data_IF_139888805449
#
_entry.id   IF_139888805449
#
_cell.length_a   1.000
_cell.length_b   1.000
_cell.length_c   1.000
_cell.angle_alpha   90.00
_cell.angle_beta   90.00
_cell.angle_gamma   90.00
#
_symmetry.space_group_name_H-M   'P 1'
#
loop_
_entity.id
_entity.type
_entity.pdbx_description
1 polymer ?
#
# COMPACT_ATOMS: atom_id res chain seq x y z
N UNK A 1 77.70 25.58 24.92
CA UNK A 1 77.10 26.56 24.48
C UNK A 1 77.53 26.99 23.45
N UNK A 2 77.10 27.00 22.30
CA UNK A 2 75.58 27.60 22.07
C UNK A 2 75.69 29.00 21.29
N UNK A 3 75.49 29.99 20.37
CA UNK A 3 74.52 29.43 19.04
C UNK A 3 75.11 30.70 18.23
N UNK A 4 74.98 30.27 17.08
CA UNK A 4 74.38 31.71 15.70
C UNK A 4 75.08 30.95 14.34
N UNK A 5 74.08 30.28 13.52
CA UNK A 5 74.30 30.08 12.30
C UNK A 5 72.70 30.11 11.83
N UNK A 6 72.02 31.32 11.25
CA UNK A 6 71.08 30.95 10.28
C UNK A 6 71.01 30.61 9.32
N UNK A 7 69.91 29.63 8.81
CA UNK A 7 70.10 29.05 7.16
C UNK A 7 68.59 29.50 7.24
N UNK A 8 68.14 30.17 5.96
CA UNK A 8 67.04 30.58 5.20
C UNK A 8 66.37 29.65 4.88
N UNK A 9 65.04 28.98 5.32
CA UNK A 9 64.10 27.71 4.69
C UNK A 9 63.56 28.49 3.42
N UNK A 10 64.00 28.23 1.90
CA UNK A 10 63.06 28.52 1.20
C UNK A 10 61.87 27.19 1.02
N UNK A 11 61.01 28.31 1.33
CA UNK A 11 59.38 27.33 1.18
C UNK A 11 58.97 27.25 -0.72
N UNK A 12 58.88 25.85 -0.80
CA UNK A 12 58.55 25.40 -2.21
C UNK A 12 56.93 25.82 -1.72
N UNK A 13 56.49 26.57 -2.43
CA UNK A 13 54.50 26.37 -3.10
C UNK A 13 54.14 25.27 -3.51
N UNK A 14 54.18 24.00 -2.97
CA UNK A 14 53.45 22.93 -3.24
C UNK A 14 51.94 23.43 -3.59
N UNK A 15 51.66 23.55 -5.56
CA UNK A 15 50.28 23.64 -5.62
C UNK A 15 49.72 22.36 -5.33
N UNK A 16 48.93 22.85 -4.26
CA UNK A 16 47.38 21.28 -4.21
C UNK A 16 46.47 21.70 -5.29
N UNK A 17 46.43 20.93 -6.05
CA UNK A 17 45.57 20.76 -7.19
C UNK A 17 44.79 20.17 -6.29
N UNK A 18 43.57 20.25 -6.26
CA UNK A 18 42.52 19.97 -5.25
C UNK A 18 42.17 18.62 -6.28
N UNK A 19 42.57 17.91 -5.38
CA UNK A 19 42.26 16.32 -5.92
C UNK A 19 40.61 15.75 -5.89
N UNK A 20 40.14 15.42 -7.20
CA UNK A 20 38.41 15.49 -6.88
C UNK A 20 38.14 14.38 -6.44
N UNK A 21 38.01 14.14 -5.07
CA UNK A 21 37.84 13.40 -4.36
C UNK A 21 35.97 12.54 -4.88
N UNK A 22 36.35 11.00 -5.04
CA UNK A 22 34.84 10.64 -5.55
C UNK A 22 34.58 9.67 -6.61
N UNK A 23 33.39 8.77 -6.30
CA UNK A 23 32.70 8.15 -7.57
C UNK A 23 33.99 6.85 -8.24
N UNK A 24 34.82 6.36 -6.94
CA UNK A 24 35.29 5.05 -7.74
C UNK A 24 34.53 4.08 -7.79
N UNK A 25 34.54 3.25 -8.64
CA UNK A 25 33.74 1.67 -8.41
C UNK A 25 33.14 0.87 -7.21
N UNK A 26 34.10 0.84 -6.08
CA UNK A 26 33.58 0.86 -4.80
C UNK A 26 32.48 1.29 -4.06
N UNK A 27 33.10 2.58 -4.17
CA UNK A 27 31.84 3.81 -3.56
C UNK A 27 30.81 3.85 -4.56
N UNK A 28 30.61 3.04 -5.42
CA UNK A 28 29.13 3.22 -6.60
C UNK A 28 28.72 2.06 -6.34
N UNK A 29 29.67 0.81 -6.02
CA UNK A 29 29.24 -0.16 -5.55
C UNK A 29 28.36 -0.67 -3.85
N UNK A 30 28.68 0.09 -3.30
CA UNK A 30 28.49 -0.34 -1.95
C UNK A 30 27.46 0.93 -1.94
N UNK A 31 27.43 2.35 -2.54
CA UNK A 31 25.95 3.27 -2.38
C UNK A 31 24.79 2.82 -3.18
N UNK A 32 24.84 2.02 -4.14
CA UNK A 32 23.49 1.63 -4.98
C UNK A 32 23.29 0.38 -4.35
N UNK A 33 24.14 -0.34 -4.08
CA UNK A 33 23.70 -1.09 -2.60
C UNK A 33 22.97 -1.23 -1.12
N UNK A 34 23.51 -0.19 -0.38
CA UNK A 34 23.06 0.54 0.15
C UNK A 34 21.57 0.95 0.00
N UNK A 35 21.25 1.98 -1.01
CA UNK A 35 20.32 2.30 -1.62
C UNK A 35 19.56 1.19 -2.22
N UNK A 36 19.83 -0.39 -1.97
CA UNK A 36 18.73 -1.45 -2.60
C UNK A 36 18.46 -1.83 -3.90
N UNK A 37 19.65 -0.85 -4.40
CA UNK A 37 19.16 -1.17 -6.10
C UNK A 37 20.13 -2.73 -6.39
N UNK A 38 19.82 -3.47 -7.69
CA UNK A 38 20.60 -4.68 -8.10
C UNK A 38 21.49 -3.73 -8.77
N UNK A 39 22.92 -3.68 -8.99
CA UNK A 39 24.32 -3.38 -9.15
C UNK A 39 25.03 -4.82 -9.79
N UNK A 40 24.68 -6.06 -9.71
CA UNK A 40 24.86 -7.07 -10.20
C UNK A 40 25.58 -7.32 -11.53
N UNK A 41 26.73 -6.92 -12.28
CA UNK A 41 26.92 -7.31 -13.50
C UNK A 41 26.92 -5.70 -14.17
N UNK A 42 26.86 -4.60 -12.91
CA UNK A 42 26.50 -3.00 -13.59
C UNK A 42 27.72 -2.36 -13.98
N UNK A 43 28.19 -1.88 -15.45
CA UNK A 43 29.06 -1.27 -15.58
C UNK A 43 28.90 0.82 -15.59
N UNK A 44 29.28 1.17 -14.84
CA UNK A 44 28.78 2.77 -14.63
C UNK A 44 29.10 3.36 -15.70
N UNK A 45 28.06 3.44 -16.65
CA UNK A 45 28.23 4.20 -18.40
C UNK A 45 27.11 5.45 -17.82
N UNK A 46 27.22 6.55 -18.76
CA UNK A 46 26.05 7.70 -18.59
C UNK A 46 24.79 6.82 -18.67
N UNK A 47 24.21 6.08 -19.05
CA UNK A 47 23.10 5.26 -19.74
C UNK A 47 22.84 4.70 -18.55
N UNK A 48 23.51 3.68 -17.58
CA UNK A 48 23.21 3.17 -16.83
C UNK A 48 23.11 3.77 -15.50
N UNK A 49 23.56 5.31 -15.12
CA UNK A 49 23.69 5.73 -13.86
C UNK A 49 22.13 6.74 -14.52
N UNK A 50 21.70 7.38 -15.14
CA UNK A 50 20.63 7.49 -15.81
C UNK A 50 19.66 6.80 -15.27
N UNK A 51 19.11 5.44 -15.93
CA UNK A 51 18.34 4.33 -15.07
C UNK A 51 18.58 4.11 -13.91
N UNK A 52 19.14 3.81 -12.88
CA UNK A 52 20.05 3.66 -12.06
C UNK A 52 19.03 4.59 -11.04
N UNK A 53 19.33 6.36 -11.43
CA UNK A 53 18.36 7.08 -10.60
C UNK A 53 17.29 7.71 -11.54
N UNK A 54 16.81 6.99 -11.96
CA UNK A 54 15.50 6.72 -12.29
C UNK A 54 14.53 5.55 -11.35
N UNK A 55 15.48 4.68 -11.33
CA UNK A 55 14.98 3.76 -10.53
C UNK A 55 14.63 4.30 -9.01
N UNK A 56 16.06 4.68 -8.61
CA UNK A 56 16.17 5.29 -7.11
C UNK A 56 14.44 6.22 -6.65
N UNK A 57 14.62 6.96 -7.73
CA UNK A 57 13.28 8.02 -7.75
C UNK A 57 11.47 7.24 -7.70
N UNK A 58 11.67 6.54 -9.03
CA UNK A 58 10.60 6.16 -9.12
C UNK A 58 9.96 4.19 -9.54
N UNK A 59 11.16 3.55 -8.94
CA UNK A 59 11.01 1.95 -8.96
C UNK A 59 10.98 1.25 -10.13
N UNK A 60 10.72 0.19 -10.10
CA UNK A 60 9.80 -0.90 -11.09
C UNK A 60 8.82 -1.21 -10.47
N UNK A 61 7.84 -2.03 -11.29
CA UNK A 61 6.60 -2.18 -11.35
C UNK A 61 6.47 -3.17 -10.71
N UNK A 62 5.99 -2.91 -9.19
CA UNK A 62 6.01 -3.98 -8.40
C UNK A 62 5.37 -5.35 -8.80
N UNK A 63 5.86 -6.62 -8.29
CA UNK A 63 5.52 -7.77 -8.65
C UNK A 63 4.01 -8.20 -8.60
N UNK A 64 3.45 -9.01 -10.00
CA UNK A 64 1.81 -9.12 -9.20
C UNK A 64 0.86 -7.81 -8.86
N UNK A 65 1.17 -7.09 -9.19
CA UNK A 65 0.45 -5.70 -9.77
C UNK A 65 -0.40 -5.66 -10.98
N UNK A 66 -1.55 -5.74 -10.22
CA UNK A 66 -2.53 -6.35 -11.30
C UNK A 66 -3.14 -5.74 -12.19
N UNK A 67 -3.36 -4.30 -11.68
CA UNK A 67 -4.21 -2.83 -11.67
C UNK A 67 -3.28 -1.41 -11.58
N UNK A 68 -3.28 -1.30 -12.79
CA UNK A 68 -3.00 0.57 -12.21
C UNK A 68 -3.79 1.26 -12.77
N UNK A 69 -4.29 2.24 -12.41
CA UNK A 69 -5.12 3.71 -12.78
C UNK A 69 -4.96 4.84 -11.78
N UNK A 70 -3.49 4.98 -11.63
CA UNK A 70 -3.60 6.24 -11.20
C UNK A 70 -2.36 7.32 -12.19
N UNK A 71 -2.89 8.43 -12.30
CA UNK A 71 -1.92 9.11 -13.17
C UNK A 71 -0.76 9.42 -12.34
N UNK A 72 0.74 8.98 -13.48
CA UNK A 72 1.50 9.30 -12.80
C UNK A 72 2.46 10.73 -13.35
N UNK A 73 2.86 10.83 -12.51
CA UNK A 73 3.95 12.24 -12.49
C UNK A 73 5.33 11.78 -12.44
N UNK A 74 6.38 12.07 -13.38
CA UNK A 74 7.83 11.81 -13.37
C UNK A 74 7.95 13.13 -13.41
N UNK A 75 9.34 13.89 -12.47
CA UNK A 75 9.60 14.54 -12.87
C UNK A 75 11.49 14.36 -13.44
N UNK A 76 11.29 13.84 -14.73
CA UNK A 76 12.29 13.74 -15.28
C UNK A 76 13.25 14.74 -15.96
N UNK A 77 13.17 16.00 -15.48
CA UNK A 77 13.83 17.29 -15.68
C UNK A 77 14.77 17.36 -14.14
N UNK A 78 13.82 17.07 -13.10
CA UNK A 78 15.17 16.91 -11.92
C UNK A 78 15.95 15.76 -12.15
N UNK A 79 15.59 14.53 -12.42
CA UNK A 79 16.16 13.43 -12.47
C UNK A 79 17.60 13.69 -12.95
N UNK A 80 17.56 13.85 -14.65
CA UNK A 80 18.50 14.12 -15.70
C UNK A 80 19.74 15.51 -15.01
N UNK A 81 18.94 16.24 -14.30
CA UNK A 81 19.55 17.70 -13.13
C UNK A 81 20.74 17.06 -12.93
N UNK A 82 20.03 15.57 -11.88
CA UNK A 82 20.99 15.48 -10.54
C UNK A 82 21.97 14.11 -11.24
N UNK A 83 21.83 13.69 -12.61
CA UNK A 83 22.54 13.22 -13.17
C UNK A 83 23.90 13.77 -13.58
N UNK A 84 23.44 15.09 -14.21
CA UNK A 84 24.40 15.91 -14.82
C UNK A 84 25.61 16.21 -13.99
N UNK A 85 24.57 17.06 -13.12
CA UNK A 85 25.67 17.05 -11.88
C UNK A 85 26.45 15.95 -10.99
N UNK A 86 26.14 15.26 -11.01
CA UNK A 86 26.67 13.76 -10.46
C UNK A 86 27.76 13.32 -11.66
N UNK A 87 27.77 13.72 -13.01
CA UNK A 87 28.80 13.57 -13.69
C UNK A 87 29.57 14.83 -14.52
N UNK A 88 28.91 15.73 -13.37
CA UNK A 88 30.17 17.05 -13.11
C UNK A 88 31.45 16.98 -12.29
N UNK A 89 31.62 15.66 -11.30
CA UNK A 89 31.87 14.93 -10.40
C UNK A 89 31.94 16.14 -8.75
N UNK A 90 30.85 16.68 -8.59
CA UNK A 90 30.98 17.32 -7.82
C UNK A 90 30.89 16.88 -6.34
N UNK A 91 31.25 17.89 -5.40
CA UNK A 91 32.19 17.34 -4.42
C UNK A 91 31.08 16.34 -3.04
N UNK A 92 29.51 17.25 -3.50
CA UNK A 92 28.26 16.63 -2.98
C UNK A 92 27.48 15.60 -3.39
N UNK A 93 28.12 14.55 -4.75
CA UNK A 93 27.30 13.96 -5.40
C UNK A 93 26.83 12.87 -4.80
N UNK A 94 27.03 12.72 -3.52
CA UNK A 94 26.14 11.23 -2.45
C UNK A 94 24.63 12.17 -2.27
N UNK A 95 24.92 12.97 -1.81
CA UNK A 95 24.05 13.76 -0.82
C UNK A 95 22.73 14.36 -2.25
N UNK A 96 23.66 14.48 -3.76
CA UNK A 96 22.59 14.69 -4.70
C UNK A 96 21.73 13.15 -5.14
N UNK A 97 22.85 12.26 -4.89
CA UNK A 97 22.03 10.43 -5.42
C UNK A 97 20.99 10.59 -4.41
N UNK A 98 20.68 10.83 -2.89
CA UNK A 98 19.93 10.50 -1.95
C UNK A 98 18.72 11.65 -2.89
N UNK A 99 18.99 12.83 -2.89
CA UNK A 99 17.71 13.86 -3.06
C UNK A 99 16.83 12.65 -3.83
N UNK A 100 17.16 12.31 -5.34
CA UNK A 100 16.33 11.54 -6.07
C UNK A 100 15.31 10.84 -4.65
N UNK A 101 15.39 10.21 -3.67
CA UNK A 101 15.01 8.80 -3.48
C UNK A 101 13.37 9.93 -2.70
N UNK A 102 12.50 8.99 -2.24
CA UNK A 102 11.28 9.20 -2.12
C UNK A 102 10.95 9.92 -0.75
N UNK A 103 9.80 10.91 -0.48
CA UNK A 103 10.15 11.47 1.42
C UNK A 103 9.30 11.09 1.55
N UNK A 104 8.58 9.77 1.66
CA UNK A 104 7.65 9.31 2.31
C UNK A 104 8.27 9.15 3.74
N UNK A 105 7.90 9.07 5.21
CA UNK A 105 8.59 8.53 6.27
C UNK A 105 8.72 7.50 6.69
N UNK A 106 7.92 6.39 6.12
CA UNK A 106 7.99 4.96 6.19
C UNK A 106 9.12 4.56 5.20
N UNK A 107 9.61 4.56 4.29
CA UNK A 107 10.51 4.59 3.06
C UNK A 107 11.95 4.87 3.95
N UNK A 108 11.64 6.30 4.72
CA UNK A 108 13.35 6.88 5.00
C UNK A 108 13.65 6.12 6.53
N UNK A 109 12.87 5.75 7.08
CA UNK A 109 12.97 4.70 8.17
C UNK A 109 13.59 3.24 7.54
N UNK A 110 12.76 2.46 6.38
CA UNK A 110 13.38 1.05 5.85
C UNK A 110 15.00 1.22 5.23
N UNK A 111 14.75 2.67 5.27
CA UNK A 111 16.13 2.53 4.19
C UNK A 111 17.59 3.04 5.66
N UNK A 112 17.27 4.04 6.53
CA UNK A 112 17.99 3.74 7.48
C UNK A 112 18.21 2.52 8.23
N UNK A 113 16.79 1.55 8.08
CA UNK A 113 17.15 0.43 8.89
C UNK A 113 18.18 -0.25 8.23
N UNK A 114 18.08 -0.45 6.78
CA UNK A 114 18.82 -1.12 5.75
C UNK A 114 20.69 -0.81 6.21
N UNK A 115 20.87 0.31 6.20
CA UNK A 115 22.69 1.06 6.80
C UNK A 115 22.66 0.24 8.19
N UNK A 116 21.56 0.23 9.00
CA UNK A 116 22.37 -0.72 10.34
C UNK A 116 22.46 -1.90 10.25
N UNK A 117 21.54 -2.68 9.22
CA UNK A 117 21.68 -4.24 9.05
C UNK A 117 23.01 -4.46 8.37
N UNK A 118 23.76 -3.70 7.34
CA UNK A 118 24.91 -3.81 6.95
C UNK A 118 25.73 -3.79 7.28
N UNK A 119 25.80 -2.95 8.77
CA UNK A 119 26.70 -2.72 10.09
C UNK A 119 27.27 -4.20 10.56
N UNK A 120 26.27 -4.99 10.70
CA UNK A 120 25.96 -6.07 11.64
C UNK A 120 25.95 -7.37 10.70
N UNK A 121 26.37 -7.01 9.69
CA UNK A 121 26.99 -8.85 9.20
C UNK A 121 26.30 -9.74 7.76
N UNK A 122 26.90 -10.33 7.46
CA UNK A 122 25.94 -11.52 6.47
C UNK A 122 24.83 -12.26 6.28
N UNK A 123 24.49 -12.64 7.31
CA UNK A 123 22.84 -13.75 7.65
C UNK A 123 21.60 -12.77 7.38
N UNK A 124 22.28 -11.29 6.68
CA UNK A 124 21.05 -10.36 6.47
C UNK A 124 20.65 -10.37 4.96
N UNK A 125 21.20 -11.13 4.07
CA UNK A 125 20.97 -11.62 2.70
C UNK A 125 18.78 -11.64 2.32
N UNK A 126 18.62 -12.48 2.97
CA UNK A 126 17.31 -12.51 3.33
C UNK A 126 16.49 -11.53 3.19
N UNK A 127 16.70 -10.83 3.95
CA UNK A 127 16.15 -9.46 4.78
C UNK A 127 16.34 -8.63 3.91
N UNK A 128 17.70 -8.49 2.95
CA UNK A 128 17.85 -7.57 1.92
C UNK A 128 16.88 -7.40 0.67
N UNK A 129 16.76 -8.34 0.68
CA UNK A 129 15.63 -8.72 -0.77
C UNK A 129 14.23 -8.22 -0.46
N UNK A 130 13.69 -8.46 0.84
CA UNK A 130 12.49 -7.82 1.62
C UNK A 130 12.55 -6.34 1.75
N UNK A 131 13.38 -5.56 2.14
CA UNK A 131 14.11 -4.23 2.75
C UNK A 131 13.79 -3.69 0.86
N UNK A 132 14.54 -4.15 -0.03
CA UNK A 132 14.93 -3.43 -1.50
C UNK A 132 13.36 -3.73 -1.99
N UNK A 133 12.53 -4.60 -1.87
CA UNK A 133 11.06 -4.99 -2.15
C UNK A 133 9.89 -3.81 -1.66
N UNK A 134 10.27 -3.46 -0.48
CA UNK A 134 9.79 -2.67 0.29
C UNK A 134 9.77 -0.97 -0.05
N UNK A 135 11.36 -1.13 -0.28
CA UNK A 135 11.92 0.48 -0.99
C UNK A 135 11.12 0.68 -2.32
N UNK A 136 11.36 -0.79 -3.16
CA UNK A 136 10.58 -0.23 -4.48
C UNK A 136 9.37 0.17 -4.58
N UNK A 137 8.28 -0.25 -3.68
CA UNK A 137 6.97 -0.13 -3.45
C UNK A 137 6.75 1.36 -2.78
N UNK A 138 7.83 1.68 -2.19
CA UNK A 138 7.18 3.25 -2.06
C UNK A 138 8.28 4.21 -3.35
N UNK A 139 9.09 3.68 -3.61
CA UNK A 139 9.16 4.29 -5.54
C UNK A 139 8.77 4.49 -6.31
N UNK A 140 7.62 3.19 -6.49
CA UNK A 140 6.53 2.87 -7.30
C UNK A 140 5.73 3.90 -7.19
N UNK A 141 4.97 4.05 -5.50
CA UNK A 141 4.32 5.08 -4.87
C UNK A 141 4.62 6.69 -5.48
N UNK A 142 5.77 6.61 -5.48
CA UNK A 142 6.48 8.42 -5.46
C UNK A 142 5.78 8.56 -7.18
N UNK A 143 5.70 7.99 -8.23
CA UNK A 143 4.90 8.21 -9.40
C UNK A 143 3.86 9.09 -9.02
N UNK A 144 3.44 8.92 -7.99
CA UNK A 144 1.77 9.08 -7.51
C UNK A 144 1.63 10.93 -7.12
N UNK A 145 0.85 11.81 -7.34
CA UNK A 145 1.24 13.03 -7.07
C UNK A 145 -0.39 13.23 -6.27
N UNK A 146 -0.41 13.34 -5.14
CA UNK A 146 -1.55 13.76 -4.39
C UNK A 146 -2.00 14.09 -2.91
N UNK A 147 -1.89 15.00 -2.58
CA UNK A 147 -2.36 15.70 -1.37
C UNK A 147 -2.31 14.36 0.07
N UNK A 148 -3.44 13.25 -0.37
CA UNK A 148 -3.44 12.16 0.51
C UNK A 148 -3.12 11.10 -0.56
N UNK A 149 -2.83 10.42 0.25
CA UNK A 149 -2.85 8.46 -0.52
C UNK A 149 -3.08 7.61 0.40
N UNK A 150 -3.65 6.91 0.16
CA UNK A 150 -3.99 5.13 1.14
C UNK A 150 -3.23 4.70 0.50
N UNK A 151 -2.39 4.07 1.48
CA UNK A 151 -1.26 2.78 1.55
C UNK A 151 -2.19 1.41 1.84
N UNK A 152 -2.92 0.49 1.56
CA UNK A 152 -2.46 -0.77 2.31
C UNK A 152 -1.99 -1.80 2.12
N UNK A 153 -1.36 -2.36 3.28
CA UNK A 153 0.03 -3.41 2.77
C UNK A 153 -1.04 -4.59 3.80
N UNK A 154 -0.78 -5.99 2.81
CA UNK A 154 -1.94 -6.78 3.07
C UNK A 154 -0.84 -7.77 4.25
N UNK A 155 0.57 -7.86 4.44
CA UNK A 155 1.07 -8.69 5.40
C UNK A 155 1.08 -8.50 7.06
N UNK A 156 0.83 -6.98 6.80
CA UNK A 156 1.17 -6.16 8.26
C UNK A 156 -0.91 -6.14 8.64
N UNK A 157 -1.52 -5.80 7.64
CA UNK A 157 -3.00 -5.85 7.58
C UNK A 157 -3.02 -4.12 8.06
N UNK A 158 -2.65 -3.78 7.99
CA UNK A 158 -2.50 -2.17 8.24
C UNK A 158 -2.92 -1.24 6.83
N UNK A 159 -3.68 0.06 7.53
CA UNK A 159 -3.77 0.71 6.22
C UNK A 159 -3.28 2.20 6.38
N UNK A 160 -2.50 2.99 6.05
CA UNK A 160 -2.14 4.27 6.09
C UNK A 160 -2.65 5.06 5.61
N UNK A 161 -2.74 6.46 5.89
CA UNK A 161 -2.93 7.28 5.34
C UNK A 161 -1.73 8.43 5.22
N UNK A 162 -1.17 8.73 3.59
CA UNK A 162 -0.01 9.33 3.91
C UNK A 162 -0.37 10.83 3.48
N UNK A 163 0.60 11.63 3.31
CA UNK A 163 0.40 13.32 3.08
C UNK A 163 1.63 13.38 1.98
N UNK A 164 1.31 14.36 1.56
CA UNK A 164 2.00 14.97 0.24
C UNK A 164 3.17 15.43 1.00
N UNK A 165 3.60 15.84 2.21
CA UNK A 165 4.99 15.70 2.75
C UNK A 165 5.29 14.30 3.39
N UNK A 166 4.92 13.20 3.06
CA UNK A 166 5.06 11.99 3.26
C UNK A 166 5.05 11.08 4.25
N UNK A 167 4.15 12.14 5.19
CA UNK A 167 3.95 12.01 6.94
C UNK A 167 2.41 11.22 6.96
N UNK A 168 3.21 9.96 7.89
CA UNK A 168 1.51 8.77 8.12
C UNK A 168 0.66 10.17 8.75
N UNK A 169 -0.44 10.70 8.31
CA UNK A 169 -1.52 11.21 9.31
C UNK A 169 -2.64 10.56 9.55
N UNK A 170 -3.19 8.82 9.08
CA UNK A 170 -4.11 8.03 9.77
C UNK A 170 -3.09 6.91 9.96
N UNK A 171 -2.87 5.84 11.16
CA UNK A 171 -3.04 4.50 10.92
C UNK A 171 -3.91 3.76 11.48
N UNK A 172 -4.73 2.99 11.02
CA UNK A 172 -5.87 2.04 10.95
C UNK A 172 -5.24 0.28 10.84
N UNK A 173 -5.67 -0.64 11.49
CA UNK A 173 -6.16 -1.97 10.97
C UNK A 173 -6.80 -2.32 10.29
N UNK A 174 -6.62 -3.10 9.64
CA UNK A 174 -7.32 -3.75 8.46
C UNK A 174 -7.52 -5.07 8.44
N UNK A 175 -8.91 -5.93 8.05
CA UNK A 175 -8.85 -7.44 7.50
C UNK A 175 -9.12 -7.31 5.93
N UNK A 176 -8.01 -8.15 5.79
CA UNK A 176 -8.05 -8.59 4.14
C UNK A 176 -8.21 -9.79 3.86
N UNK A 177 -8.17 -9.97 2.52
CA UNK A 177 -8.64 -11.59 1.97
C UNK A 177 -7.47 -12.80 2.69
N UNK A 178 -8.49 -13.64 2.74
CA UNK A 178 -7.71 -14.84 3.50
C UNK A 178 -6.85 -15.64 2.10
N UNK A 179 -5.83 -16.82 2.39
CA UNK A 179 -5.13 -17.57 1.24
C UNK A 179 -5.90 -17.77 0.29
N UNK A 180 -6.60 -18.54 0.35
CA UNK A 180 -7.67 -18.76 -0.42
C UNK A 180 -8.48 -17.80 -1.56
N UNK A 181 -8.72 -16.75 -1.12
CA UNK A 181 -9.38 -15.74 -1.57
C UNK A 181 -8.70 -14.29 -1.47
N UNK A 182 -7.34 -14.28 -1.74
CA UNK A 182 -6.34 -13.18 -1.58
C UNK A 182 -6.84 -11.47 -1.94
N UNK A 183 -6.27 -11.08 -1.58
CA UNK A 183 -6.96 -9.78 -2.10
C UNK A 183 -6.07 -8.76 -2.90
N UNK A 184 -6.40 -8.74 -4.49
CA UNK A 184 -4.97 -8.10 -5.19
C UNK A 184 -4.55 -7.09 -5.30
N UNK A 185 -3.55 -7.15 -5.36
CA UNK A 185 -2.43 -5.91 -5.47
C UNK A 185 -2.65 -4.87 -7.05
N UNK A 186 -3.31 -3.89 -6.31
CA UNK A 186 -3.77 -2.89 -7.18
C UNK A 186 -3.40 -1.15 -7.08
N UNK A 187 -3.40 -0.26 -7.51
CA UNK A 187 -3.34 1.32 -7.75
C UNK A 187 -4.99 2.20 -8.68
N UNK A 188 -5.39 2.37 -8.04
CA UNK A 188 -6.63 3.12 -8.41
C UNK A 188 -7.14 4.35 -7.45
N UNK A 189 -8.38 4.75 -7.71
CA UNK A 189 -8.77 6.01 -6.76
C UNK A 189 -10.24 5.55 -5.76
N UNK A 190 -10.16 6.03 -4.80
CA UNK A 190 -11.10 6.60 -4.41
C UNK A 190 -11.79 7.70 -4.24
N UNK A 191 -13.64 7.52 -4.92
CA UNK A 191 -13.72 8.51 -5.78
C UNK A 191 -14.96 9.28 -4.64
N UNK A 192 -15.86 7.85 -3.92
CA UNK A 192 -16.81 8.32 -2.76
C UNK A 192 -17.24 7.32 -1.50
N UNK A 193 -17.95 7.95 -0.60
CA UNK A 193 -18.08 7.57 0.44
C UNK A 193 -19.58 7.03 0.61
N UNK A 194 -20.07 5.76 0.64
CA UNK A 194 -21.30 5.51 1.07
C UNK A 194 -22.00 4.87 2.39
N UNK A 195 -22.75 5.92 3.04
CA UNK A 195 -23.39 4.98 4.32
C UNK A 195 -24.71 4.30 4.05
N UNK A 196 -24.48 3.27 5.05
CA UNK A 196 -25.46 2.12 5.09
C UNK A 196 -25.55 1.82 3.34
N UNK A 197 -24.55 1.00 3.37
CA UNK A 197 -24.48 0.46 1.96
C UNK A 197 -25.71 -0.08 1.96
N UNK A 198 -26.05 -1.35 0.68
CA UNK A 198 -26.65 -2.27 0.69
C UNK A 198 -25.41 -3.42 -0.09
N UNK A 199 -25.11 -4.68 0.63
CA UNK A 199 -24.53 -5.44 0.52
C UNK A 199 -24.74 -6.06 -0.83
N UNK A 200 -24.57 -5.69 -2.21
CA UNK A 200 -24.67 -6.62 -3.19
C UNK A 200 -24.02 -8.13 -3.13
N UNK A 201 -24.12 -9.10 -2.73
CA UNK A 201 -23.85 -10.24 -2.40
C UNK A 201 -23.33 -10.83 -3.80
N UNK A 202 -21.38 -10.93 -4.25
CA UNK A 202 -20.84 -11.72 -4.86
C UNK A 202 -21.30 -12.89 -5.63
N UNK A 203 -21.62 -13.03 -6.69
CA UNK A 203 -21.90 -14.18 -7.24
C UNK A 203 -21.59 -15.55 -7.01
N UNK A 204 -20.22 -15.54 -6.46
CA UNK A 204 -19.09 -16.89 -5.83
C UNK A 204 -19.81 -16.56 -4.51
N UNK A 205 -19.69 -16.03 -3.47
CA UNK A 205 -20.61 -16.12 -2.19
C UNK A 205 -21.84 -16.44 -2.24
N UNK A 206 -22.66 -15.94 -2.90
CA UNK A 206 -24.25 -16.63 -3.17
C UNK A 206 -24.26 -17.69 -3.54
N UNK A 207 -23.13 -18.10 -4.12
CA UNK A 207 -23.83 -19.55 -4.90
C UNK A 207 -22.65 -21.01 -3.89
N UNK A 208 -21.36 -20.35 -3.93
CA UNK A 208 -20.86 -21.39 -3.01
C UNK A 208 -21.04 -21.84 -1.73
N UNK A 209 -21.74 -20.27 -1.15
CA UNK A 209 -21.50 -20.21 0.48
C UNK A 209 -22.99 -20.01 0.80
N UNK A 210 -23.66 -19.50 0.28
CA UNK A 210 -25.49 -19.43 0.99
C UNK A 210 -26.20 -19.86 -0.01
N UNK A 211 -26.25 -19.91 -1.10
CA UNK A 211 -27.34 -21.14 -1.72
C UNK A 211 -26.97 -22.45 -1.24
N UNK A 212 -26.40 -23.49 -0.63
CA UNK A 212 -26.24 -24.70 0.53
C UNK A 212 -27.20 -24.01 1.70
N UNK A 213 -26.54 -23.39 2.24
CA UNK A 213 -27.59 -22.68 3.38
C UNK A 213 -28.75 -22.35 3.36
N UNK A 214 -28.91 -21.71 2.16
CA UNK A 214 -30.66 -21.52 1.70
C UNK A 214 -31.31 -22.34 1.80
N UNK A 215 -30.72 -23.18 0.73
CA UNK A 215 -31.85 -24.72 0.38
C UNK A 215 -31.74 -25.86 1.54
N UNK A 216 -31.32 -25.44 2.89
CA UNK A 216 -31.27 -26.89 4.20
C UNK A 216 -32.54 -25.79 4.69
N UNK A 217 -32.67 -24.11 4.60
CA UNK A 217 -33.67 -23.46 5.51
C UNK A 217 -33.63 -21.77 4.76
N UNK A 218 -34.45 -22.04 3.86
CA UNK A 218 -35.03 -20.71 3.03
C UNK A 218 -35.24 -19.37 3.73
N UNK A 219 -36.15 -19.70 4.46
CA UNK A 219 -36.52 -18.54 4.75
C UNK A 219 -35.68 -18.68 6.27
N UNK A 220 -35.55 -19.13 7.04
CA UNK A 220 -34.79 -18.58 8.19
C UNK A 220 -32.90 -17.97 8.07
N UNK A 221 -32.72 -18.51 6.93
CA UNK A 221 -31.12 -18.23 6.65
C UNK A 221 -31.39 -16.90 6.09
N UNK A 222 -32.17 -16.81 5.52
CA UNK A 222 -32.38 -15.05 4.43
C UNK A 222 -32.88 -14.23 5.91
N UNK A 223 -33.72 -14.88 6.48
CA UNK A 223 -34.13 -13.57 7.22
C UNK A 223 -33.09 -13.20 8.21
N UNK A 224 -32.63 -14.08 8.97
CA UNK A 224 -31.16 -14.20 9.97
C UNK A 224 -30.39 -13.44 9.44
N UNK A 225 -30.03 -13.40 8.04
CA UNK A 225 -29.03 -12.19 7.27
C UNK A 225 -29.64 -11.13 6.68
N UNK A 226 -30.64 -10.78 6.93
CA UNK A 226 -31.90 -10.04 6.13
C UNK A 226 -31.64 -9.72 5.06
N UNK A 227 -31.31 -10.71 3.63
CA UNK A 227 -31.15 -11.20 2.58
C UNK A 227 -32.35 -10.97 1.90
N UNK A 228 -32.53 -9.92 0.75
CA UNK A 228 -33.49 -9.81 -0.13
C UNK A 228 -33.30 -10.96 -1.91
N UNK A 229 -34.45 -11.25 -2.17
CA UNK A 229 -34.04 -12.23 -3.46
C UNK A 229 -34.52 -10.76 -4.68
N UNK A 230 -33.69 -10.81 -5.59
CA UNK A 230 -34.13 -9.74 -6.29
C UNK A 230 -33.85 -10.89 -8.13
N UNK A 231 -34.94 -10.45 -8.66
CA UNK A 231 -34.46 -11.44 -10.26
C UNK A 231 -33.54 -10.44 -10.78
N UNK A 232 -33.52 -10.34 -11.96
CA UNK A 232 -32.65 -10.02 -13.50
C UNK A 232 -32.78 -8.66 -13.44
N UNK A 233 -34.34 -8.23 -13.18
CA UNK A 233 -34.64 -6.67 -13.51
C UNK A 233 -34.22 -6.12 -12.38
N UNK A 234 -33.91 -6.38 -10.89
CA UNK A 234 -33.45 -5.54 -9.69
C UNK A 234 -34.97 -5.81 -8.54
N UNK A 235 -35.89 -6.84 -9.14
CA UNK A 235 -37.29 -6.44 -8.45
C UNK A 235 -36.93 -7.43 -7.30
N UNK A 236 -37.71 -7.58 -6.36
CA UNK A 236 -37.84 -8.27 -5.06
C UNK A 236 -38.62 -9.53 -5.12
N UNK A 237 -38.33 -10.73 -5.20
CA UNK A 237 -38.82 -11.83 -5.11
C UNK A 237 -39.25 -12.33 -3.88
N UNK A 238 -40.54 -12.78 -3.79
CA UNK A 238 -40.98 -13.38 -2.48
C UNK A 238 -39.98 -15.08 -2.12
N UNK A 239 -38.85 -15.37 -1.38
CA UNK A 239 -38.77 -16.48 -1.04
C UNK A 239 -39.05 -17.55 -1.15
N UNK A 240 -40.37 -17.78 -0.89
CA UNK A 240 -41.57 -18.83 -0.81
C UNK A 240 -41.75 -18.74 -2.49
N UNK A 241 -41.52 -18.04 -3.06
CA UNK A 241 -41.80 -18.41 -4.92
C UNK A 241 -40.53 -19.46 -5.77
N UNK A 242 -39.61 -18.92 -4.97
CA UNK A 242 -38.41 -19.83 -5.14
C UNK A 242 -38.85 -21.29 -4.94
N UNK A 243 -38.11 -22.31 -6.31
CA UNK A 243 -38.04 -23.44 -5.79
C UNK A 243 -36.38 -23.82 -5.53
N UNK A 244 -35.71 -23.55 -4.54
CA UNK A 244 -34.34 -23.33 -3.91
C UNK A 244 -33.44 -24.77 -4.39
N UNK A 245 -34.19 -25.74 -3.97
CA UNK A 245 -33.67 -27.04 -4.43
C UNK A 245 -33.16 -27.61 -6.23
N UNK A 246 -33.99 -26.79 -6.60
CA UNK A 246 -33.55 -27.18 -8.25
C UNK A 246 -32.34 -26.10 -8.58
N UNK A 247 -32.09 -24.94 -7.93
CA UNK A 247 -30.92 -24.10 -7.92
C UNK A 247 -29.53 -25.20 -7.70
N UNK A 248 -28.41 -24.09 -8.29
CA UNK A 248 -27.25 -24.71 -8.81
C UNK A 248 -26.38 -23.29 -9.08
N UNK A 249 -25.41 -23.72 -8.73
CA UNK A 249 -23.84 -22.52 -9.15
C UNK A 249 -24.27 -22.27 -10.39
N UNK A 250 -24.85 -23.13 -11.75
CA UNK A 250 -24.96 -22.95 -12.76
C UNK A 250 -25.94 -22.28 -13.07
N UNK A 251 -26.93 -22.76 -12.24
CA UNK A 251 -28.46 -22.04 -12.81
C UNK A 251 -29.03 -20.88 -11.62
N UNK A 252 -28.17 -20.19 -11.29
CA UNK A 252 -28.53 -19.51 -10.16
C UNK A 252 -28.65 -18.00 -11.05
N UNK A 253 -30.23 -17.46 -11.11
CA UNK A 253 -30.76 -16.64 -11.62
C UNK A 253 -30.68 -15.40 -11.08
N UNK A 254 -30.62 -15.11 -9.59
CA UNK A 254 -30.78 -14.38 -8.99
C UNK A 254 -30.01 -13.60 -8.16
N UNK A 255 -29.91 -12.71 -7.67
CA UNK A 255 -29.36 -11.49 -6.96
C UNK A 255 -29.74 -11.34 -5.76
N UNK A 256 -28.22 -11.52 -4.34
CA UNK A 256 -28.68 -11.43 -3.25
C UNK A 256 -28.61 -10.36 -3.05
N UNK A 257 -29.20 -9.05 -2.04
CA UNK A 257 -28.88 -8.23 -1.49
C UNK A 257 -29.27 -8.17 -0.15
N UNK A 258 -28.11 -7.72 0.95
CA UNK A 258 -28.15 -7.80 2.16
C UNK A 258 -29.07 -6.24 2.73
N UNK A 259 -29.68 -5.60 3.29
CA UNK A 259 -30.54 -4.79 3.49
C UNK A 259 -29.05 -3.51 4.50
N UNK A 260 -29.55 -2.38 4.10
CA UNK A 260 -29.12 -1.62 5.14
C UNK A 260 -28.96 -1.48 6.73
N UNK A 261 -28.11 -1.65 7.58
CA UNK A 261 -28.13 -1.34 8.81
C UNK A 261 -26.79 -2.09 9.30
N UNK A 262 -26.30 -1.78 10.89
CA UNK A 262 -25.26 -1.67 11.92
C UNK A 262 -25.08 -3.37 11.45
N UNK A 263 -25.85 -4.55 11.31
CA UNK A 263 -25.82 -5.73 10.97
C UNK A 263 -24.89 -6.37 9.96
N UNK A 264 -25.59 -5.38 8.79
CA UNK A 264 -24.77 -5.47 7.44
C UNK A 264 -22.95 -5.84 7.30
N UNK A 265 -22.88 -6.88 6.29
CA UNK A 265 -21.81 -7.16 6.33
C UNK A 265 -20.56 -6.51 5.73
N UNK A 266 -21.14 -5.26 5.10
CA UNK A 266 -20.30 -4.14 5.23
C UNK A 266 -20.29 -3.05 5.98
N UNK A 267 -20.79 -3.22 7.15
CA UNK A 267 -20.79 -1.84 8.21
C UNK A 267 -21.76 -1.06 7.60
N UNK A 268 -21.78 0.14 8.37
CA UNK A 268 -22.43 1.44 7.86
C UNK A 268 -21.84 2.38 6.92
N UNK A 269 -20.50 2.25 6.61
CA UNK A 269 -19.41 2.53 5.75
C UNK A 269 -18.74 2.32 4.62
N UNK A 270 -19.31 2.48 3.60
CA UNK A 270 -18.33 1.48 2.35
C UNK A 270 -17.40 3.07 1.64
N UNK A 271 -16.04 2.85 1.33
CA UNK A 271 -15.86 3.32 0.01
C UNK A 271 -15.51 2.79 -1.18
N UNK A 272 -16.32 3.20 -2.08
CA UNK A 272 -16.11 2.89 -3.49
C UNK A 272 -14.65 3.55 -4.25
N UNK A 273 -13.88 2.41 -4.80
CA UNK A 273 -12.52 2.42 -5.63
C UNK A 273 -12.76 1.91 -6.95
N UNK A 274 -12.34 3.07 -7.70
CA UNK A 274 -12.29 2.81 -9.60
C UNK A 274 -11.90 1.78 -10.37
N UNK A 275 -11.66 0.14 -9.81
CA UNK A 275 -11.09 -0.51 -10.06
C UNK A 275 -11.73 -2.04 -10.40
N UNK A 276 -11.58 -2.63 -11.08
CA UNK A 276 -11.80 -3.71 -12.17
C UNK A 276 -12.63 -4.62 -10.99
N UNK A 277 -11.97 -4.58 -10.03
CA UNK A 277 -12.33 -5.65 -8.86
C UNK A 277 -13.31 -5.26 -7.97
N UNK A 278 -14.10 -6.08 -7.85
CA UNK A 278 -15.30 -5.74 -6.55
C UNK A 278 -14.65 -5.56 -5.72
N UNK A 279 -14.02 -4.94 -4.82
CA UNK A 279 -12.97 -4.93 -3.59
C UNK A 279 -13.10 -3.34 -3.40
N UNK A 280 -13.64 -3.50 -2.15
CA UNK A 280 -14.13 -2.29 -1.73
C UNK A 280 -13.51 -2.21 -0.22
N UNK A 281 -12.49 -0.83 0.55
CA UNK A 281 -12.82 -0.57 1.97
C UNK A 281 -13.95 -0.32 2.69
N UNK A 282 -14.21 -1.04 3.81
CA UNK A 282 -15.62 -0.29 4.03
C UNK A 282 -15.22 -1.28 5.71
N UNK A 283 -16.82 -0.68 6.46
CA UNK A 283 -16.75 -0.83 7.75
C UNK A 283 -16.69 -2.47 7.75
N UNK A 284 -17.62 -2.75 9.16
CA UNK A 284 -17.97 -4.12 9.29
C UNK A 284 -19.00 -4.37 10.73
N UNK A 285 -19.81 -5.02 10.65
CA UNK A 285 -20.22 -5.68 11.67
C UNK A 285 -19.61 -6.14 12.87
N UNK A 286 -18.54 -7.05 12.56
CA UNK A 286 -17.34 -8.15 13.25
C UNK A 286 -16.39 -6.93 13.67
N UNK A 287 -16.14 -5.93 14.57
CA UNK A 287 -15.10 -4.84 14.82
C UNK A 287 -14.17 -5.51 15.89
N UNK A 288 -14.58 -6.68 16.78
CA UNK A 288 -14.01 -7.13 17.52
C UNK A 288 -13.01 -8.34 16.69
N UNK A 289 -13.05 -8.45 15.84
CA UNK A 289 -11.82 -9.07 14.90
C UNK A 289 -10.85 -8.03 14.18
N UNK A 290 -10.86 -6.74 15.05
CA UNK A 290 -9.66 -6.32 14.66
C UNK A 290 -8.52 -6.51 15.98
N UNK A 291 -9.02 -6.78 16.76
CA UNK A 291 -8.21 -7.35 18.18
C UNK A 291 -7.41 -8.20 17.94
N UNK A 292 -7.90 -9.00 16.68
CA UNK A 292 -6.92 -10.83 16.01
C UNK A 292 -5.47 -10.14 15.95
N UNK A 293 -4.67 -10.76 16.01
CA UNK A 293 -3.37 -10.84 14.94
C UNK A 293 -3.62 -11.65 13.91
N UNK A 294 -4.55 -12.22 13.50
CA UNK A 294 -4.21 -13.15 12.68
C UNK A 294 -5.67 -12.41 11.87
N UNK A 295 -5.56 -11.36 10.76
CA UNK A 295 -6.39 -10.28 10.08
C UNK A 295 -6.25 -10.61 8.55
N UNK A 296 -6.56 -11.99 8.26
CA UNK A 296 -6.85 -12.61 6.78
C UNK A 296 -7.85 -13.71 6.77
N UNK A 297 -8.65 -12.78 6.90
CA UNK A 297 -10.38 -13.72 7.26
C UNK A 297 -11.64 -12.91 6.01
N UNK A 298 -11.65 -11.90 5.20
CA UNK A 298 -12.19 -11.96 3.99
C UNK A 298 -12.26 -12.55 3.01
N UNK A 299 -12.95 -12.90 1.67
CA UNK A 299 -13.03 -12.83 0.67
C UNK A 299 -12.77 -11.89 -0.32
N UNK A 300 -10.99 -11.39 -0.31
CA UNK A 300 -10.70 -9.97 -1.00
C UNK A 300 -10.84 -8.73 -0.32
N UNK A 301 -12.24 -8.21 -0.07
CA UNK A 301 -12.38 -6.83 -0.03
C UNK A 301 -11.87 -6.93 1.62
N UNK A 302 -11.49 -5.33 1.65
CA UNK A 302 -10.83 -4.39 2.96
C UNK A 302 -11.62 -3.87 3.99
N UNK A 303 -11.58 -4.67 5.13
CA UNK A 303 -12.28 -4.11 6.39
C UNK A 303 -11.71 -2.58 7.12
N UNK A 304 -12.20 -1.46 7.47
CA UNK A 304 -11.11 -1.12 8.04
C UNK A 304 -11.37 -0.61 9.27
N UNK A 305 -10.83 -0.53 10.11
CA UNK A 305 -11.34 -0.40 12.12
C UNK A 305 -11.41 1.29 12.29
N UNK A 306 -10.93 1.92 11.18
CA UNK A 306 -10.99 3.57 11.60
C UNK A 306 -11.78 4.10 10.73
N UNK A 307 -13.19 3.73 10.17
CA UNK A 307 -13.75 4.36 8.96
C UNK A 307 -14.34 5.84 9.24
N UNK A 308 -14.68 6.12 10.17
CA UNK A 308 -15.14 7.36 10.07
C UNK A 308 -13.75 8.18 10.00
N UNK A 309 -12.52 7.85 10.94
CA UNK A 309 -11.68 8.85 10.54
C UNK A 309 -10.63 9.32 9.36
N UNK A 310 -10.97 7.63 8.65
CA UNK A 310 -10.36 7.75 7.15
C UNK A 310 -11.59 8.22 5.77
N UNK A 311 -12.79 8.17 7.04
CA UNK A 311 -14.02 9.46 6.14
C UNK A 311 -14.00 10.97 5.84
N UNK A 312 -13.65 11.89 7.09
CA UNK A 312 -13.31 12.83 7.43
C UNK A 312 -12.13 13.06 6.94
N UNK A 313 -10.98 12.31 7.02
CA UNK A 313 -9.59 12.35 6.29
C UNK A 313 -9.77 12.95 4.70
N UNK A 314 -10.42 11.85 4.53
CA UNK A 314 -10.78 11.70 2.78
C UNK A 314 -11.62 13.06 2.02
N UNK A 315 -12.53 13.37 2.79
CA UNK A 315 -13.37 15.00 3.15
C UNK A 315 -12.95 15.84 3.48
N UNK A 316 -11.59 16.04 3.76
CA UNK A 316 -11.11 16.85 4.40
C UNK A 316 -11.84 18.09 5.45
N UNK A 317 -13.00 17.22 6.15
CA UNK A 317 -13.63 17.94 6.88
C UNK A 317 -14.32 17.01 7.87
N UNK A 318 -14.59 17.67 8.98
CA UNK A 318 -15.00 16.59 10.30
C UNK A 318 -16.60 16.39 9.84
N UNK A 319 -17.26 15.83 8.88
CA UNK A 319 -18.43 15.60 8.33
C UNK A 319 -18.71 14.54 9.59
N UNK A 320 -18.50 13.44 9.85
CA UNK A 320 -19.21 12.42 10.43
C UNK A 320 -18.64 12.27 11.88
N UNK A 321 -19.29 12.38 12.72
CA UNK A 321 -18.71 12.71 13.89
C UNK A 321 -18.38 11.24 14.47
N UNK A 322 -17.99 10.75 15.67
CA UNK A 322 -17.16 9.45 16.28
C UNK A 322 -18.17 8.26 16.79
N UNK A 323 -19.56 9.46 17.11
CA UNK A 323 -20.76 8.24 17.84
C UNK A 323 -21.79 7.52 16.32
N UNK A 324 -21.33 8.01 14.61
CA UNK A 324 -21.41 7.50 13.62
C UNK A 324 -21.87 5.93 13.67
N UNK A 325 -20.74 5.64 14.34
CA UNK A 325 -20.18 3.89 14.01
C UNK A 325 -21.51 3.53 15.41
N UNK A 326 -21.29 3.90 16.70
CA UNK A 326 -22.25 3.78 17.64
C UNK A 326 -23.60 3.83 17.70
N UNK A 327 -24.23 4.33 16.57
CA UNK A 327 -25.46 4.62 16.74
C UNK A 327 -26.94 4.02 16.40
N UNK A 328 -25.81 2.44 16.02
CA UNK A 328 -26.33 0.75 16.09
C UNK A 328 -27.82 1.09 14.92
N UNK A 329 -28.24 1.98 13.96
CA UNK A 329 -29.33 2.37 13.20
C UNK A 329 -29.50 1.53 12.35
N UNK A 330 -31.08 0.89 12.23
CA UNK A 330 -30.57 -0.11 11.09
C UNK A 330 -32.13 0.75 10.07
N UNK A 331 -32.14 0.18 8.77
CA UNK A 331 -32.65 0.46 8.09
C UNK A 331 -32.63 1.68 7.46
N UNK A 332 -31.84 2.58 7.61
CA UNK A 332 -31.46 4.07 7.11
C UNK A 332 -31.20 3.38 5.82
N UNK A 333 -31.55 4.81 4.91
CA UNK A 333 -31.52 5.32 3.82
C UNK A 333 -29.70 4.91 2.78
N UNK A 334 -29.76 4.63 2.24
CA UNK A 334 -27.98 4.49 1.92
C UNK A 334 -28.19 5.86 1.19
N UNK A 335 -27.03 6.52 1.51
CA UNK A 335 -26.32 7.75 1.11
C UNK A 335 -25.01 7.67 0.22
N UNK A 336 -25.09 8.80 -0.78
CA UNK A 336 -23.96 8.55 -1.42
C UNK A 336 -22.75 10.43 -0.98
N UNK A 337 -21.89 10.04 -0.56
CA UNK A 337 -21.55 10.94 -0.17
C UNK A 337 -19.49 11.27 -1.15
N UNK A 338 -19.71 12.56 -2.54
CA UNK A 338 -18.56 12.27 -3.27
C UNK A 338 -17.39 12.73 -2.58
N UNK A 339 -16.48 12.41 -2.94
CA UNK A 339 -15.03 13.33 -2.02
C UNK A 339 -14.20 14.31 -3.17
N UNK A 340 -14.24 15.83 -2.12
CA UNK A 340 -14.05 16.11 -2.93
C UNK A 340 -13.27 16.64 -4.57
N UNK A 341 -12.08 15.61 -4.36
CA UNK A 341 -11.50 15.11 -5.57
C UNK A 341 -11.25 13.54 -5.47
N UNK A 342 -10.97 12.75 -6.00
CA UNK A 342 -10.50 11.30 -6.17
C UNK A 342 -8.89 11.10 -5.41
N UNK A 343 -8.86 10.37 -4.40
CA UNK A 343 -7.78 9.82 -3.83
C UNK A 343 -7.18 8.55 -4.04
N UNK A 344 -5.98 8.56 -4.45
CA UNK A 344 -5.18 7.49 -4.17
C UNK A 344 -5.46 6.57 -3.41
N UNK A 345 -5.28 5.14 -3.95
CA UNK A 345 -5.32 4.00 -3.22
C UNK A 345 -4.31 2.74 -3.38
N UNK A 346 -3.52 2.36 -2.85
CA UNK A 346 -2.43 1.37 -3.61
C UNK A 346 -2.83 0.30 -2.23
N UNK A 347 -3.02 -1.05 -3.17
CA UNK A 347 -3.10 -2.36 -2.09
C UNK A 347 -1.63 -2.82 -2.93
N UNK A 348 -0.75 -3.42 -1.78
CA UNK A 348 0.57 -3.25 -1.70
C UNK A 348 0.83 -4.93 -1.04
N UNK A 349 1.97 -5.70 -1.44
CA UNK A 349 2.65 -6.58 -0.45
C UNK A 349 3.52 -6.50 -0.03
N UNK A 350 4.29 -6.21 1.14
CA UNK A 350 5.53 -6.42 2.13
C UNK A 350 6.02 -6.75 2.89
N UNK A 351 6.74 -7.82 3.46
CA UNK A 351 6.70 -8.29 4.39
C UNK A 351 7.68 -7.85 5.46
N UNK A 352 8.25 -7.10 4.72
CA UNK A 352 8.66 -5.50 6.18
C UNK A 352 8.70 -4.16 6.05
N UNK A 353 8.19 -4.14 7.61
CA UNK A 353 7.69 -2.20 7.76
C UNK A 353 8.87 -1.77 8.19
N UNK A 354 8.06 -0.57 9.31
CA UNK A 354 8.70 0.00 9.95
C UNK A 354 7.35 0.45 11.19
N UNK A 355 7.42 0.11 12.49
CA UNK A 355 6.21 0.64 13.21
C UNK A 355 6.81 1.85 13.86
N UNK A 356 5.90 2.42 14.47
CA UNK A 356 5.89 4.01 14.63
C UNK A 356 6.86 4.47 15.79
N UNK A 357 7.94 3.40 16.46
CA UNK A 357 9.40 3.19 17.12
C UNK A 357 10.74 3.44 16.13
N UNK A 358 9.77 3.53 14.73
CA UNK A 358 11.23 3.40 13.54
C UNK A 358 12.17 1.94 13.20
N UNK A 359 11.51 0.98 14.42
CA UNK A 359 11.91 -0.48 14.14
C UNK A 359 11.60 -1.62 12.90
N UNK A 360 12.44 -2.18 12.07
CA UNK A 360 11.98 -2.78 10.86
C UNK A 360 11.02 -4.29 12.24
N UNK A 361 10.09 -4.56 11.18
CA UNK A 361 9.09 -5.24 11.58
C UNK A 361 8.95 -6.14 10.27
N UNK A 362 9.16 -7.55 10.52
CA UNK A 362 8.90 -8.58 9.71
C UNK A 362 7.41 -9.48 9.78
N UNK A 363 7.06 -9.45 8.95
CA UNK A 363 5.26 -10.29 8.57
C UNK A 363 5.57 -11.50 7.94
N UNK A 364 4.85 -12.82 8.25
CA UNK A 364 4.57 -13.77 8.15
C UNK A 364 4.30 -13.54 6.01
N UNK A 365 4.88 -14.49 5.24
CA UNK A 365 4.50 -13.93 3.66
C UNK A 365 3.12 -14.90 3.51
N UNK A 366 2.15 -14.37 4.35
CA UNK A 366 0.63 -15.18 4.18
C UNK A 366 0.04 -15.97 3.27
N UNK A 367 0.34 -15.07 1.79
CA UNK A 367 -0.20 -15.57 0.74
C UNK A 367 0.84 -16.58 -0.08
N UNK A 368 2.26 -16.67 0.21
CA UNK A 368 3.35 -17.22 -0.17
C UNK A 368 3.98 -16.72 -1.42
N UNK A 369 4.00 -15.05 -1.71
CA UNK A 369 4.34 -14.23 -2.76
C UNK A 369 5.77 -14.03 -2.80
N UNK A 370 6.01 -13.80 -1.68
CA UNK A 370 7.97 -13.70 -1.60
C UNK A 370 9.09 -14.59 -1.43
N UNK A 371 8.34 -16.10 -1.07
CA UNK A 371 8.90 -16.89 -1.05
C UNK A 371 9.47 -17.29 -2.44
N UNK A 372 10.69 -17.18 -3.37
CA UNK A 372 11.39 -17.80 -3.69
C UNK A 372 11.23 -19.06 -3.37
N UNK A 373 10.48 -19.90 -4.62
CA UNK A 373 10.78 -21.67 -4.31
C UNK A 373 11.97 -21.80 -4.57
N UNK A 374 12.83 -22.77 -3.23
CA UNK A 374 14.19 -23.21 -3.24
C UNK A 374 14.25 -24.00 -4.42
#
# INVERSE_FOLDING_TARGET
MNLKTLWVILILLTARFPTVVGQTLPEWQNLLYRSGLDTTGVRLDSATLSRLAYELAYGNRPNRLSYWNLPEQIDSARVNQVVEQIRQKTPDWVAQWHSLEPVFEPYQKLRAGLDSLMFFGGDSIPRWHEIKTALNNYRWLNRVTSDLVVVVNIPSATLRVLNRQGNEVLLSRVIVGNPRTPTPLFGAQLTRIITYPYWNVPRSIAVKEFLPKIKRNPAGFLDAMRLQVLDAKGRIVAPESVNWTALSAQNFPYRLRQSTGCDNALGVMKFDVNSPFDIYLHDTNHRELFSSNRRFLSHGCIRVAKPVELANLLLQSPYFKPAFLESRQVNLPSRTVPLPGPVPVLIQYQTVDVNSAGTLVFYPDVYGWQTVKR
#
